data_IF_209449231345
#
_entry.id   IF_209449231345
#
_cell.length_a   1.000
_cell.length_b   1.000
_cell.length_c   1.000
_cell.angle_alpha   90.00
_cell.angle_beta   90.00
_cell.angle_gamma   90.00
#
_symmetry.space_group_name_H-M   'P 1'
#
loop_
_entity.id
_entity.type
_entity.pdbx_description
1 polymer ?
#
# COMPACT_ATOMS: atom_id res chain seq x y z
N UNK A 1 -8.26 -5.72 31.35
CA UNK A 1 -8.96 -5.06 30.01
C UNK A 1 -7.93 -4.87 29.36
N UNK A 2 -8.13 -6.04 28.13
CA UNK A 2 -7.08 -6.08 26.59
C UNK A 2 -7.03 -5.07 25.48
N UNK A 3 -6.10 -4.58 25.36
CA UNK A 3 -6.33 -3.47 24.23
C UNK A 3 -5.83 -3.87 22.98
N UNK A 4 -7.56 -4.51 22.52
CA UNK A 4 -7.05 -4.47 21.09
C UNK A 4 -6.63 -3.98 19.92
N UNK A 5 -5.47 -3.55 19.50
CA UNK A 5 -4.75 -2.53 18.54
C UNK A 5 -5.18 -3.15 17.63
N UNK A 6 -5.76 -2.68 17.04
CA UNK A 6 -6.27 -3.25 15.18
C UNK A 6 -5.14 -2.47 14.65
N UNK A 7 -4.67 -3.69 14.09
CA UNK A 7 -3.27 -3.37 13.02
C UNK A 7 -3.47 -3.25 11.55
N UNK A 8 -4.03 -2.23 11.87
CA UNK A 8 -4.07 -1.58 10.29
C UNK A 8 -2.83 -1.98 9.19
N UNK A 9 -2.60 -2.81 8.82
CA UNK A 9 -1.04 -2.84 7.87
C UNK A 9 -0.93 -1.54 7.05
N UNK A 10 -0.07 -1.04 7.09
CA UNK A 10 1.08 0.14 6.35
C UNK A 10 0.77 0.10 5.34
N UNK A 11 -0.06 0.91 4.34
CA UNK A 11 -0.45 0.83 2.78
C UNK A 11 1.31 1.37 2.61
N UNK A 12 2.08 0.63 1.96
CA UNK A 12 2.71 0.42 1.23
C UNK A 12 3.05 1.54 0.65
N UNK A 13 3.54 2.49 0.59
CA UNK A 13 4.04 4.05 -0.31
C UNK A 13 4.11 3.84 -1.39
N UNK A 14 4.90 2.54 -1.63
CA UNK A 14 5.29 2.50 -3.20
C UNK A 14 4.35 1.54 -3.70
N UNK A 15 3.10 1.26 -3.44
CA UNK A 15 1.78 0.64 -4.09
C UNK A 15 1.49 2.27 -4.54
N UNK A 16 1.13 3.11 -4.19
CA UNK A 16 1.10 4.39 -4.51
C UNK A 16 1.70 5.10 -5.91
N UNK A 17 3.03 4.70 -5.48
CA UNK A 17 4.00 5.80 -6.36
C UNK A 17 3.91 4.77 -8.01
N UNK A 18 3.34 3.31 -7.74
CA UNK A 18 3.59 2.57 -8.28
C UNK A 18 2.16 2.69 -9.70
N UNK A 19 0.97 2.79 -9.32
CA UNK A 19 -0.04 3.36 -9.78
C UNK A 19 0.12 5.04 -9.82
N UNK A 20 0.18 5.87 -9.37
CA UNK A 20 0.39 7.42 -9.52
C UNK A 20 1.79 7.63 -10.78
N UNK A 21 3.07 6.67 -10.78
CA UNK A 21 3.96 6.51 -11.89
C UNK A 21 3.04 6.47 -13.22
N UNK A 22 1.98 5.58 -13.56
CA UNK A 22 1.13 5.12 -14.73
C UNK A 22 -0.14 6.42 -14.95
N UNK A 23 -0.32 7.01 -14.02
CA UNK A 23 -0.90 8.28 -14.30
C UNK A 23 -0.46 9.03 -15.00
N UNK A 24 -0.45 10.05 -16.16
CA UNK A 24 0.34 10.83 -16.69
C UNK A 24 0.64 11.55 -15.54
N UNK A 25 1.88 12.47 -15.87
CA UNK A 25 2.82 13.35 -15.20
C UNK A 25 2.28 14.53 -14.28
N UNK A 26 0.90 14.85 -14.11
CA UNK A 26 0.25 15.82 -13.43
C UNK A 26 0.15 15.44 -12.05
N UNK A 27 0.44 16.13 -11.07
CA UNK A 27 0.19 15.59 -9.76
C UNK A 27 -1.19 15.37 -9.38
N UNK A 28 -1.76 16.36 -9.80
CA UNK A 28 -3.33 16.30 -9.74
C UNK A 28 -3.84 14.82 -10.19
N UNK A 29 -3.65 14.14 -11.56
CA UNK A 29 -4.36 13.11 -11.57
C UNK A 29 -3.58 11.75 -10.77
N UNK A 30 -2.87 11.77 -10.13
CA UNK A 30 -2.08 10.81 -9.02
C UNK A 30 -3.08 11.50 -7.99
N UNK A 31 -3.43 12.49 -7.40
CA UNK A 31 -4.72 12.74 -6.44
C UNK A 31 -5.79 12.13 -6.55
N UNK A 32 -6.08 12.00 -8.00
CA UNK A 32 -7.44 11.27 -8.39
C UNK A 32 -7.59 10.09 -8.37
N UNK A 33 -6.01 9.31 -8.34
CA UNK A 33 -5.88 7.80 -8.04
C UNK A 33 -6.37 8.03 -6.90
N UNK A 34 -4.98 8.33 -6.49
CA UNK A 34 -5.26 8.28 -4.51
C UNK A 34 -6.26 8.32 -3.76
N UNK A 35 -7.36 9.04 -4.55
CA UNK A 35 -8.51 9.34 -3.79
C UNK A 35 -9.55 8.22 -4.29
N UNK A 36 -9.77 7.27 -5.10
CA UNK A 36 -10.30 6.37 -5.69
C UNK A 36 -9.94 5.02 -5.46
N UNK A 37 -8.66 4.99 -5.16
CA UNK A 37 -7.85 3.89 -4.35
C UNK A 37 -8.25 4.06 -2.57
N UNK A 38 -8.36 5.00 -2.14
CA UNK A 38 -8.70 4.93 -0.37
C UNK A 38 -10.39 4.38 -0.67
N UNK A 39 -10.72 5.07 -1.91
CA UNK A 39 -12.13 3.96 -1.62
C UNK A 39 -12.71 2.66 -1.94
N UNK A 40 -11.72 2.40 -2.40
CA UNK A 40 -11.44 0.96 -3.23
C UNK A 40 -11.11 0.25 -1.49
N UNK A 41 -10.17 0.62 -0.88
CA UNK A 41 -9.29 0.11 0.01
C UNK A 41 -10.55 -0.10 1.83
N UNK A 42 -11.22 1.35 1.50
CA UNK A 42 -12.54 1.29 2.74
C UNK A 42 -13.64 -0.23 1.89
N UNK A 43 -13.62 0.08 1.05
CA UNK A 43 -15.07 -1.03 0.75
C UNK A 43 -14.30 -2.84 0.63
N UNK A 44 -13.09 -2.69 0.87
CA UNK A 44 -12.54 -3.98 1.14
C UNK A 44 -12.69 -4.25 2.54
N UNK A 45 -12.90 -3.24 3.33
CA UNK A 45 -12.88 -2.98 5.03
C UNK A 45 -14.38 -3.14 5.16
N UNK A 46 -14.91 -4.73 4.68
CA UNK A 46 -16.40 -4.72 5.10
C UNK A 46 -17.07 -4.28 6.69
N UNK A 47 -18.22 -3.68 6.82
CA UNK A 47 -18.35 -3.38 8.24
C UNK A 47 -18.37 -2.35 9.16
N UNK A 48 -17.33 -1.87 8.32
CA UNK A 48 -16.31 -0.74 8.42
C UNK A 48 -17.14 1.10 8.58
N UNK A 49 -17.12 2.05 9.50
CA UNK A 49 -17.69 3.38 8.86
C UNK A 49 -17.02 3.90 7.85
N UNK A 50 -16.07 3.64 7.05
CA UNK A 50 -14.89 4.05 5.79
C UNK A 50 -15.68 3.18 4.71
N UNK A 51 -16.16 2.06 4.81
CA UNK A 51 -17.09 1.28 4.00
C UNK A 51 -18.52 1.77 3.55
N UNK A 52 -19.31 2.51 4.54
CA UNK A 52 -20.18 2.86 4.66
C UNK A 52 -20.21 4.74 3.68
N UNK A 53 -18.92 5.19 4.34
CA UNK A 53 -18.54 6.26 3.47
C UNK A 53 -18.04 6.49 2.34
N UNK A 54 -17.65 5.15 1.92
CA UNK A 54 -16.94 5.27 0.50
C UNK A 54 -18.26 4.35 -0.91
N UNK A 55 -18.94 3.65 -0.02
CA UNK A 55 -20.74 3.40 -0.70
C UNK A 55 -21.57 4.78 -0.37
N UNK A 56 -21.86 5.72 -0.03
CA UNK A 56 -22.41 7.16 -0.03
C UNK A 56 -21.52 7.90 -1.16
N UNK A 57 -20.17 7.95 -0.90
CA UNK A 57 -19.56 8.63 -2.20
C UNK A 57 -19.47 8.07 -3.13
N UNK A 58 -19.81 6.66 -3.69
CA UNK A 58 -20.23 6.67 -4.91
C UNK A 58 -21.25 6.81 -5.34
N UNK A 59 -22.49 6.43 -4.82
CA UNK A 59 -23.71 6.64 -4.73
C UNK A 59 -23.90 8.01 -5.24
N UNK A 60 -23.53 9.49 -4.58
CA UNK A 60 -23.62 10.54 -4.34
C UNK A 60 -23.41 11.42 -6.01
N UNK A 61 -24.68 11.61 -7.00
CA UNK A 61 -24.57 12.05 -7.96
C UNK A 61 -25.00 13.61 -8.09
N UNK A 62 -25.71 14.08 -6.71
CA UNK A 62 -25.90 15.46 -6.69
C UNK A 62 -24.26 16.26 -6.46
N UNK A 63 -23.51 16.06 -6.25
CA UNK A 63 -22.59 16.66 -6.59
C UNK A 63 -20.96 16.41 -7.55
N UNK A 64 -22.16 16.03 -8.64
CA UNK A 64 -20.91 15.60 -10.04
C UNK A 64 -20.21 17.13 -10.18
N UNK A 65 -20.42 18.11 -9.56
CA UNK A 65 -19.32 19.42 -10.29
C UNK A 65 -18.63 19.70 -9.39
N UNK A 66 -18.80 18.99 -8.08
CA UNK A 66 -17.95 19.10 -7.30
C UNK A 66 -16.18 18.57 -7.25
N UNK A 67 -15.55 19.26 -6.96
CA UNK A 67 -13.71 18.67 -6.75
C UNK A 67 -13.55 17.38 -6.05
N UNK A 68 -12.92 16.22 -6.49
CA UNK A 68 -13.27 14.98 -6.01
C UNK A 68 -14.65 14.14 -5.98
N UNK A 69 -15.45 14.47 -6.48
CA UNK A 69 -16.32 13.96 -6.74
C UNK A 69 -16.26 12.80 -7.29
N UNK A 70 -17.39 11.51 -7.29
CA UNK A 70 -16.80 10.30 -7.63
C UNK A 70 -16.40 10.34 -9.26
N UNK A 71 -17.89 10.94 -10.04
CA UNK A 71 -17.79 11.20 -11.18
C UNK A 71 -16.48 12.41 -11.99
N UNK A 72 -16.18 13.31 -10.72
CA UNK A 72 -14.94 14.05 -11.62
C UNK A 72 -13.55 13.25 -11.32
N UNK A 73 -13.67 12.34 -10.42
CA UNK A 73 -12.36 11.46 -10.01
C UNK A 73 -12.50 10.40 -11.20
N UNK A 74 -13.56 10.14 -11.68
CA UNK A 74 -13.19 8.95 -12.92
C UNK A 74 -13.51 9.62 -14.29
N UNK A 75 -13.49 10.84 -14.52
CA UNK A 75 -13.56 11.56 -15.52
C UNK A 75 -12.21 12.15 -15.84
N UNK A 76 -11.43 12.84 -14.94
CA UNK A 76 -9.84 12.60 -14.79
C UNK A 76 -9.17 11.78 -14.74
N UNK A 77 -9.61 10.21 -14.70
CA UNK A 77 -8.90 9.67 -14.60
C UNK A 77 -9.19 8.79 -15.99
N UNK A 78 -10.00 9.43 -17.13
CA UNK A 78 -10.45 8.35 -18.07
C UNK A 78 -11.18 7.65 -17.51
N UNK A 79 -12.18 7.12 -16.79
CA UNK A 79 -13.08 6.07 -15.96
C UNK A 79 -14.59 6.17 -16.81
N UNK A 80 -15.32 5.43 -16.84
CA UNK A 80 -16.84 5.13 -16.75
C UNK A 80 -17.04 5.12 -15.57
N UNK A 81 -17.66 6.44 -15.11
CA UNK A 81 -18.17 6.47 -13.74
C UNK A 81 -19.39 5.32 -13.16
N UNK A 82 -19.99 5.55 -14.54
CA UNK A 82 -21.01 4.30 -14.30
C UNK A 82 -20.80 3.00 -13.98
N UNK A 83 -19.79 2.97 -15.13
CA UNK A 83 -19.42 1.22 -15.10
C UNK A 83 -18.85 1.00 -14.02
N UNK A 84 -17.81 1.67 -13.40
CA UNK A 84 -17.44 1.62 -11.98
C UNK A 84 -17.80 1.46 -11.05
N UNK A 85 -19.06 2.12 -11.03
CA UNK A 85 -20.10 2.58 -9.77
C UNK A 85 -21.14 0.89 -9.74
N UNK A 86 -20.92 0.24 -10.69
CA UNK A 86 -21.82 -0.77 -10.65
C UNK A 86 -20.58 -1.46 -10.67
N UNK A 87 -19.77 -1.98 -10.87
CA UNK A 87 -18.66 -3.16 -10.57
C UNK A 87 -18.48 -2.85 -9.14
N UNK A 88 -18.23 -1.62 -8.32
CA UNK A 88 -17.90 -1.30 -7.20
C UNK A 88 -18.86 -1.57 -5.68
N UNK A 89 -20.10 -1.52 -6.55
CA UNK A 89 -21.10 -1.62 -5.64
C UNK A 89 -21.48 -3.04 -5.39
N UNK A 90 -21.81 -3.82 -6.89
CA UNK A 90 -22.09 -5.37 -6.87
C UNK A 90 -20.88 -6.26 -6.25
N UNK A 91 -19.36 -5.16 -6.07
CA UNK A 91 -18.24 -6.13 -5.45
C UNK A 91 -18.30 -6.73 -4.40
N UNK A 92 -17.88 -7.87 -4.18
CA UNK A 92 -17.59 -8.44 -2.98
C UNK A 92 -16.48 -9.09 -2.84
N UNK A 93 -15.33 -8.99 -1.82
CA UNK A 93 -14.10 -8.83 -1.92
C UNK A 93 -13.82 -10.77 -1.45
N UNK A 94 -15.20 -10.82 -0.69
CA UNK A 94 -15.15 -12.22 -0.32
C UNK A 94 -15.51 -13.41 -0.98
N UNK A 95 -15.92 -12.77 -2.50
CA UNK A 95 -16.20 -13.80 -2.84
C UNK A 95 -15.25 -13.53 -4.64
N UNK A 96 -14.11 -12.34 -4.76
CA UNK A 96 -12.92 -12.41 -5.74
C UNK A 96 -12.95 -13.91 -5.90
N UNK A 97 -13.04 -14.77 -7.19
CA UNK A 97 -12.31 -15.47 -7.26
C UNK A 97 -11.23 -15.74 -6.52
N UNK A 98 -10.43 -17.02 -5.76
CA UNK A 98 -9.45 -17.89 -5.59
C UNK A 98 -8.50 -17.23 -6.50
N UNK A 99 -7.75 -15.79 -6.53
CA UNK A 99 -6.96 -15.46 -8.09
C UNK A 99 -5.96 -16.28 -6.97
N UNK A 100 -5.46 -16.80 -8.34
CA UNK A 100 -3.81 -17.92 -7.64
C UNK A 100 -3.27 -17.18 -6.44
N UNK A 101 -2.72 -17.64 -5.31
CA UNK A 101 -2.33 -17.13 -4.72
C UNK A 101 -1.14 -15.87 -4.94
N UNK A 102 -1.11 -14.24 -4.96
CA UNK A 102 -0.29 -14.08 -5.43
C UNK A 102 0.82 -14.87 -4.44
N UNK A 103 2.35 -14.83 -5.21
CA UNK A 103 3.20 -15.68 -4.94
C UNK A 103 3.77 -14.93 -3.44
N UNK A 104 3.14 -16.06 -2.20
CA UNK A 104 3.64 -14.97 -1.07
C UNK A 104 4.75 -14.78 -0.74
N UNK A 105 5.28 -12.85 -1.05
CA UNK A 105 6.13 -12.08 -1.13
C UNK A 105 7.37 -13.12 -0.18
N UNK A 106 8.23 -13.77 -0.82
CA UNK A 106 9.38 -14.69 -0.24
C UNK A 106 9.68 -13.39 0.62
N UNK A 107 9.51 -13.32 1.95
CA UNK A 107 10.07 -12.17 2.76
C UNK A 107 11.69 -12.37 2.29
N UNK A 108 12.20 -11.61 1.47
CA UNK A 108 13.66 -11.84 0.99
C UNK A 108 14.06 -11.42 2.60
N UNK A 109 14.64 -12.72 2.40
CA UNK A 109 15.48 -13.06 3.79
C UNK A 109 16.25 -12.01 4.44
N UNK A 110 15.74 -11.14 5.21
CA UNK A 110 16.66 -9.68 5.71
C UNK A 110 18.00 -9.92 5.26
N UNK A 111 18.46 -9.12 4.17
CA UNK A 111 20.32 -8.83 3.93
C UNK A 111 20.40 -9.77 4.95
N UNK A 112 21.68 -10.64 4.79
CA UNK A 112 22.45 -11.55 5.69
C UNK A 112 23.93 -10.26 6.00
N UNK A 113 23.56 -9.68 7.18
CA UNK A 113 24.85 -8.59 7.19
C UNK A 113 26.24 -9.36 7.11
N UNK A 114 26.59 -9.46 6.43
CA UNK A 114 28.44 -10.14 6.25
C UNK A 114 29.10 -9.09 7.28
N UNK A 115 28.60 -9.65 8.72
CA UNK A 115 29.80 -9.15 9.89
C UNK A 115 31.34 -9.05 8.89
N UNK A 116 31.95 -8.49 8.91
CA UNK A 116 33.24 -8.07 8.24
C UNK A 116 33.74 -8.22 9.64
N UNK A 117 34.66 -9.06 10.15
CA UNK A 117 35.48 -9.10 11.55
C UNK A 117 36.78 -8.12 10.78
N UNK A 118 36.71 -7.51 11.82
CA UNK A 118 38.56 -6.63 11.53
C UNK A 118 39.44 -7.38 12.57
N UNK A 119 40.57 -7.88 11.70
CA UNK A 119 41.19 -8.88 11.46
C UNK A 119 42.12 -8.25 13.15
N UNK A 120 42.38 -8.94 14.53
CA UNK A 120 42.75 -8.33 15.12
C UNK A 120 44.16 -8.63 15.39
N UNK A 121 44.94 -7.36 15.57
CA UNK A 121 46.37 -7.49 15.20
C UNK A 121 47.12 -8.31 16.19
N UNK A 122 48.10 -8.78 15.77
CA UNK A 122 48.68 -9.85 17.24
C UNK A 122 49.30 -8.80 17.71
N UNK A 123 48.94 -9.17 18.95
CA UNK A 123 49.62 -8.62 20.22
C UNK A 123 51.26 -9.20 20.27
N UNK A 124 52.77 -8.61 19.64
CA UNK A 124 53.75 -8.77 19.37
C UNK A 124 54.24 -9.34 20.86
N UNK A 125 54.57 -10.92 20.75
CA UNK A 125 54.82 -11.55 21.62
C UNK A 125 56.43 -11.37 21.80
N UNK A 126 56.19 -10.50 23.17
CA UNK A 126 57.91 -10.49 23.31
C UNK A 126 57.93 -11.88 24.07
N UNK A 127 58.68 -13.02 23.40
CA UNK A 127 59.14 -13.63 23.86
C UNK A 127 60.80 -13.73 24.66
N UNK A 128 61.06 -14.52 25.73
CA UNK A 128 62.29 -14.07 26.14
C UNK A 128 63.56 -14.03 25.20
N UNK A 129 64.76 -14.30 25.63
CA UNK A 129 66.22 -14.58 25.42
C UNK A 129 66.93 -14.19 26.64
N UNK A 130 67.47 -15.05 27.38
CA UNK A 130 68.20 -15.00 28.37
C UNK A 130 69.75 -14.93 27.42
N UNK A 131 70.65 -13.87 28.66
CA UNK A 131 72.18 -13.86 28.32
C UNK A 131 72.46 -13.70 30.03
N UNK A 132 73.14 -14.34 30.60
CA UNK A 132 73.89 -13.87 31.35
C UNK A 132 74.33 -14.00 33.45
#
# INVERSE_FOLDING_TARGET
MTAHRSSVPPIDSDLFDTVAAGASDLPERRLLAAVLFDAVLQLARRGSAGAADAVRWIRNRDDDDMPFSFTAVCEGLGLDADYLARGLLAWNPEHGEKGTPLPSRRTLAAPRRHRVALPARPRRRRSDAAAG
#
